data_IF_530574108332
#
_entry.id   IF_530574108332
#
_cell.length_a   1.000
_cell.length_b   1.000
_cell.length_c   1.000
_cell.angle_alpha   90.00
_cell.angle_beta   90.00
_cell.angle_gamma   90.00
#
_symmetry.space_group_name_H-M   'P 1'
#
loop_
_entity.id
_entity.type
_entity.pdbx_description
1 polymer ?
#
# COMPACT_ATOMS: atom_id res chain seq x y z
N UNK A 1 -28.44 -3.09 21.88
CA UNK A 1 -27.81 -3.24 20.77
C UNK A 1 -27.37 -5.04 20.56
N UNK A 2 -28.53 -5.39 20.20
CA UNK A 2 -28.67 -6.69 19.06
C UNK A 2 -27.33 -6.62 18.38
N UNK A 3 -26.27 -7.56 18.53
CA UNK A 3 -25.39 -8.14 18.17
C UNK A 3 -26.17 -8.77 16.30
N UNK A 4 -26.12 -8.31 15.72
CA UNK A 4 -26.69 -9.09 14.25
C UNK A 4 -25.72 -10.47 13.88
N UNK A 5 -26.36 -11.39 13.83
CA UNK A 5 -25.94 -12.67 13.75
C UNK A 5 -24.95 -12.60 11.74
N UNK A 6 -24.10 -13.33 11.83
CA UNK A 6 -23.08 -13.39 10.83
C UNK A 6 -24.05 -13.74 9.33
N UNK A 7 -25.13 -14.82 9.93
CA UNK A 7 -26.28 -14.78 8.32
C UNK A 7 -26.84 -13.57 8.24
N UNK A 8 -26.78 -12.63 8.75
CA UNK A 8 -28.32 -11.64 8.70
C UNK A 8 -27.28 -10.44 7.80
N UNK A 9 -25.50 -10.47 8.60
CA UNK A 9 -24.74 -9.53 8.28
C UNK A 9 -24.66 -10.05 6.56
N UNK A 10 -24.50 -10.62 5.90
CA UNK A 10 -24.29 -11.61 5.19
C UNK A 10 -25.52 -11.42 4.06
N UNK A 11 -26.83 -11.27 4.42
CA UNK A 11 -28.17 -10.76 3.52
C UNK A 11 -27.65 -9.01 3.72
N UNK A 12 -27.67 -8.69 4.60
CA UNK A 12 -27.73 -7.10 4.35
C UNK A 12 -26.39 -6.44 3.09
N UNK A 13 -25.35 -7.08 2.86
CA UNK A 13 -24.61 -6.66 2.26
C UNK A 13 -25.42 -6.95 0.73
N UNK A 14 -26.51 -7.79 0.33
CA UNK A 14 -26.87 -7.69 -1.24
C UNK A 14 -27.32 -7.01 -1.94
N UNK A 15 -28.26 -6.05 -1.18
CA UNK A 15 -28.99 -5.23 -1.71
C UNK A 15 -28.54 -3.58 -0.83
N UNK A 16 -27.76 -2.52 -1.64
CA UNK A 16 -27.05 -1.76 -1.13
C UNK A 16 -28.74 -0.76 -1.40
N UNK A 17 -29.43 -0.68 -1.95
CA UNK A 17 -31.20 -0.23 -2.08
C UNK A 17 -31.83 -0.35 -1.27
N UNK A 18 -31.77 -0.99 -0.07
CA UNK A 18 -32.32 -1.61 0.85
C UNK A 18 -32.11 -1.12 2.44
N UNK A 19 -30.68 0.21 2.07
CA UNK A 19 -30.06 0.25 3.27
C UNK A 19 -30.13 1.59 2.94
N UNK A 20 -30.54 2.77 4.33
CA UNK A 20 -30.69 3.88 3.81
C UNK A 20 -29.33 4.88 3.34
N UNK A 21 -29.06 5.96 2.19
CA UNK A 21 -28.23 6.66 2.23
C UNK A 21 -27.26 6.91 2.84
N UNK A 22 -27.55 7.34 4.43
CA UNK A 22 -26.79 7.89 5.59
C UNK A 22 -26.27 6.51 6.23
N UNK A 23 -26.49 5.38 6.19
CA UNK A 23 -26.47 4.34 6.35
C UNK A 23 -25.08 3.23 5.77
N UNK A 24 -24.61 3.78 4.59
CA UNK A 24 -24.03 3.34 3.89
C UNK A 24 -22.37 2.99 4.17
N UNK A 25 -22.09 2.21 4.74
CA UNK A 25 -20.15 2.62 5.09
C UNK A 25 -19.49 1.39 3.72
N UNK A 26 -19.07 2.01 2.97
CA UNK A 26 -17.92 1.34 1.85
C UNK A 26 -16.63 1.05 2.59
N UNK A 27 -16.33 1.22 3.80
CA UNK A 27 -15.27 0.82 5.11
C UNK A 27 -15.16 -0.31 5.26
N UNK A 28 -16.12 -1.04 5.05
CA UNK A 28 -16.33 -2.72 5.41
C UNK A 28 -15.56 -3.70 4.59
N UNK A 29 -14.10 -3.99 5.25
CA UNK A 29 -13.64 -4.83 4.72
C UNK A 29 -14.26 -6.35 3.80
N UNK A 30 -15.41 -6.91 4.60
CA UNK A 30 -16.21 -7.93 4.06
C UNK A 30 -16.59 -7.39 2.62
N UNK A 31 -17.27 -6.41 2.31
CA UNK A 31 -17.54 -5.86 0.99
C UNK A 31 -16.15 -6.34 -0.03
N UNK A 32 -15.30 -6.01 0.53
CA UNK A 32 -13.65 -6.60 -0.45
C UNK A 32 -13.53 -7.95 -0.61
N UNK A 33 -13.26 -8.51 0.59
CA UNK A 33 -13.13 -9.76 0.54
C UNK A 33 -14.44 -10.93 -0.30
N UNK A 34 -15.61 -9.98 0.06
CA UNK A 34 -16.27 -11.41 -0.74
C UNK A 34 -17.05 -9.95 -2.77
N UNK A 35 -15.95 -9.33 -2.30
CA UNK A 35 -16.38 -8.76 -4.04
C UNK A 35 -17.55 -8.05 -4.39
N UNK A 36 -18.03 -7.46 -2.84
CA UNK A 36 -19.68 -6.95 -3.11
C UNK A 36 -19.86 -5.55 -3.05
N UNK A 37 -18.71 -4.85 -2.67
CA UNK A 37 -18.40 -3.08 -2.86
C UNK A 37 -19.12 -2.70 -3.79
N UNK A 38 -19.17 -3.38 -4.98
CA UNK A 38 -19.45 -2.74 -6.61
C UNK A 38 -20.88 -1.65 -6.59
N UNK A 39 -21.67 -2.38 -6.01
CA UNK A 39 -23.33 -1.93 -6.07
C UNK A 39 -23.41 -0.76 -5.04
N UNK A 40 -22.49 -0.60 -4.13
CA UNK A 40 -22.70 0.33 -3.18
C UNK A 40 -22.09 1.36 -3.94
N UNK A 41 -20.95 0.97 -4.54
CA UNK A 41 -20.17 2.28 -5.48
C UNK A 41 -20.91 2.80 -6.30
N UNK A 42 -21.89 1.99 -7.32
CA UNK A 42 -22.90 2.49 -8.18
C UNK A 42 -24.06 3.14 -7.46
N UNK A 43 -24.36 2.98 -6.59
CA UNK A 43 -25.78 3.63 -5.53
C UNK A 43 -25.19 4.82 -5.70
N UNK A 44 -23.95 5.11 -4.49
CA UNK A 44 -23.24 6.28 -4.19
C UNK A 44 -22.84 7.48 -5.65
N UNK A 45 -22.47 6.74 -6.81
CA UNK A 45 -22.48 7.62 -7.99
C UNK A 45 -23.32 8.13 -8.36
N UNK A 46 -24.15 7.53 -8.28
CA UNK A 46 -26.11 7.90 -8.74
C UNK A 46 -26.48 9.03 -7.93
N UNK A 47 -26.66 8.72 -6.58
CA UNK A 47 -27.23 9.60 -5.49
C UNK A 47 -26.67 10.07 -4.81
N UNK A 48 -26.00 9.74 -4.52
CA UNK A 48 -24.71 10.77 -3.06
C UNK A 48 -23.42 10.70 -3.27
N UNK A 49 -22.61 11.24 -4.89
CA UNK A 49 -21.46 11.03 -4.98
C UNK A 49 -20.44 11.47 -4.04
N UNK A 50 -20.23 12.57 -3.22
CA UNK A 50 -19.93 12.89 -2.08
C UNK A 50 -20.14 12.41 -0.94
N UNK A 51 -20.07 11.11 -0.30
CA UNK A 51 -21.08 10.59 0.51
C UNK A 51 -20.79 11.04 2.12
N UNK A 52 -21.45 11.37 3.00
CA UNK A 52 -20.77 11.34 4.38
C UNK A 52 -20.98 10.00 5.37
N UNK A 53 -20.04 9.44 5.67
CA UNK A 53 -20.61 8.25 6.39
C UNK A 53 -20.40 8.27 8.09
N UNK A 54 -21.09 9.13 8.80
CA UNK A 54 -21.01 9.49 10.25
C UNK A 54 -20.33 8.35 11.18
N UNK A 55 -20.42 6.79 10.81
CA UNK A 55 -20.36 6.20 11.60
C UNK A 55 -19.75 4.57 10.99
N UNK A 56 -18.54 4.89 11.66
CA UNK A 56 -17.25 3.58 10.82
C UNK A 56 -16.42 2.93 11.95
N UNK A 57 -15.44 1.88 11.56
CA UNK A 57 -14.23 1.69 12.17
C UNK A 57 -13.31 2.52 12.19
N UNK A 58 -13.53 3.42 11.12
CA UNK A 58 -12.17 4.29 11.43
C UNK A 58 -12.97 5.38 11.67
N UNK A 59 -13.81 5.85 12.44
CA UNK A 59 -14.50 7.34 12.29
C UNK A 59 -15.16 7.86 11.31
N UNK A 60 -15.98 9.07 11.53
CA UNK A 60 -16.48 9.87 10.45
C UNK A 60 -15.79 10.06 9.41
N UNK A 61 -15.92 9.79 7.97
CA UNK A 61 -15.44 9.77 6.56
C UNK A 61 -16.06 10.73 5.37
N UNK A 62 -15.87 10.93 4.46
CA UNK A 62 -16.63 11.62 3.52
C UNK A 62 -16.02 10.96 1.94
N UNK A 63 -16.87 9.98 1.25
CA UNK A 63 -16.35 9.21 0.13
C UNK A 63 -16.69 9.76 -1.12
N UNK A 64 -15.86 10.04 -2.03
CA UNK A 64 -15.77 10.67 -3.27
C UNK A 64 -15.45 9.47 -4.22
N UNK A 65 -16.45 9.27 -4.60
CA UNK A 65 -17.08 7.85 -5.80
C UNK A 65 -16.94 8.48 -7.51
N UNK A 66 -16.46 9.37 -7.27
CA UNK A 66 -17.27 9.99 -9.30
C UNK A 66 -15.22 10.44 -9.17
N UNK A 67 -15.00 9.94 -10.86
CA UNK A 67 -13.45 10.07 -11.09
C UNK A 67 -13.30 11.50 -10.98
N UNK A 68 -14.42 12.35 -11.40
CA UNK A 68 -14.12 14.12 -11.60
C UNK A 68 -13.79 14.83 -10.37
N UNK A 69 -14.43 14.34 -9.36
CA UNK A 69 -14.55 14.70 -8.15
C UNK A 69 -13.23 14.26 -7.15
N UNK A 70 -13.41 12.92 -7.51
CA UNK A 70 -11.43 12.52 -7.06
C UNK A 70 -10.27 13.04 -7.52
N UNK A 71 -10.68 13.57 -8.95
CA UNK A 71 -9.43 14.32 -9.79
C UNK A 71 -9.34 15.80 -8.87
N UNK A 72 -10.50 16.05 -8.51
CA UNK A 72 -10.49 17.53 -7.96
C UNK A 72 -10.02 17.89 -6.49
N UNK A 73 -10.14 16.34 -5.85
CA UNK A 73 -9.53 16.29 -4.46
C UNK A 73 -7.87 16.23 -4.59
N UNK A 74 -7.35 15.15 -5.77
CA UNK A 74 -5.90 14.53 -5.59
C UNK A 74 -5.33 15.95 -6.14
N UNK A 75 -5.92 17.01 -7.27
CA UNK A 75 -5.02 17.82 -7.56
C UNK A 75 -5.34 19.42 -6.67
N UNK A 76 -6.11 19.19 -5.87
CA UNK A 76 -6.22 20.03 -4.72
C UNK A 76 -5.41 19.62 -3.44
N UNK A 77 -4.16 19.45 -3.31
CA UNK A 77 -3.27 19.00 -1.76
C UNK A 77 -3.84 20.46 -1.33
N UNK A 78 -3.28 21.92 -1.46
CA UNK A 78 -3.26 22.49 -0.88
C UNK A 78 -4.61 22.37 0.47
N UNK A 79 -5.64 22.12 -0.28
CA UNK A 79 -6.69 21.68 0.17
C UNK A 79 -6.86 20.30 1.27
N UNK A 80 -6.42 19.96 0.52
CA UNK A 80 -6.79 17.98 0.46
C UNK A 80 -4.98 17.94 1.36
N UNK A 81 -5.18 17.63 2.34
CA UNK A 81 -2.98 17.47 2.85
C UNK A 81 -3.53 16.22 2.72
N UNK A 82 -2.10 15.51 2.68
CA UNK A 82 -1.45 14.19 2.74
C UNK A 82 -0.81 14.48 4.02
N UNK A 83 -0.09 15.44 4.62
CA UNK A 83 0.30 14.94 5.69
C UNK A 83 -0.16 14.12 6.60
N UNK A 84 1.51 13.92 7.11
CA UNK A 84 1.02 12.32 7.91
C UNK A 84 0.74 13.40 9.79
N UNK A 85 1.23 14.25 9.87
CA UNK A 85 0.87 15.45 11.35
C UNK A 85 -0.68 15.48 11.21
N UNK A 86 -1.14 15.35 9.66
CA UNK A 86 -2.63 15.47 9.76
C UNK A 86 -3.69 14.50 9.78
N UNK A 87 -3.18 13.07 9.77
CA UNK A 87 -3.92 11.83 9.79
C UNK A 87 -3.12 10.70 8.54
N UNK A 88 -2.31 11.73 7.60
CA UNK A 88 -1.99 10.80 6.06
C UNK A 88 -2.58 10.30 5.26
N UNK A 89 -2.33 9.50 5.16
CA UNK A 89 -3.15 9.20 3.27
C UNK A 89 -3.91 7.72 3.51
N UNK A 90 -4.03 6.95 4.56
CA UNK A 90 -4.99 6.05 4.12
C UNK A 90 -6.16 6.44 5.40
N UNK A 91 -7.45 5.70 5.33
CA UNK A 91 -8.17 5.45 6.15
C UNK A 91 -8.36 5.62 7.71
N UNK A 92 -7.65 4.80 7.75
CA UNK A 92 -6.90 4.62 9.36
C UNK A 92 -5.68 5.31 9.75
N UNK A 93 -6.03 6.40 10.81
CA UNK A 93 -5.64 7.34 11.51
C UNK A 93 -3.94 6.74 12.08
N UNK A 94 -3.12 7.57 11.92
CA UNK A 94 -1.97 6.83 12.26
C UNK A 94 -1.29 7.16 13.90
N UNK A 95 -2.15 6.53 14.52
CA UNK A 95 -1.88 6.73 16.12
C UNK A 95 -0.55 6.39 16.64
N UNK A 96 0.12 5.51 16.03
CA UNK A 96 1.35 4.51 16.55
C UNK A 96 2.17 4.91 16.38
N UNK A 97 2.39 6.48 16.87
CA UNK A 97 3.78 7.07 17.12
C UNK A 97 4.95 6.86 16.23
N UNK A 98 5.10 5.46 16.07
CA UNK A 98 5.82 5.31 14.45
C UNK A 98 5.56 5.92 12.78
N UNK A 99 5.87 7.75 13.56
CA UNK A 99 6.22 8.44 12.20
C UNK A 99 7.01 8.22 10.87
N UNK A 100 7.09 6.83 10.21
CA UNK A 100 8.23 6.72 9.53
C UNK A 100 7.84 7.72 8.67
N UNK A 101 8.89 8.79 8.20
CA UNK A 101 8.64 9.90 6.53
C UNK A 101 8.90 9.23 5.75
N UNK A 102 7.18 8.93 5.17
CA UNK A 102 7.46 9.35 3.69
C UNK A 102 7.08 9.57 3.45
N UNK A 103 7.85 10.02 1.91
CA UNK A 103 7.28 11.69 0.72
C UNK A 103 5.62 11.47 0.68
N UNK A 104 5.34 10.50 0.24
CA UNK A 104 3.84 9.76 -0.35
C UNK A 104 2.79 10.86 0.89
N UNK A 105 3.37 10.56 2.03
CA UNK A 105 2.50 11.08 3.34
C UNK A 105 2.93 12.73 3.75
N UNK A 106 3.58 13.30 3.02
CA UNK A 106 3.94 14.72 3.00
C UNK A 106 2.92 15.80 2.08
N UNK A 107 3.37 17.23 2.36
CA UNK A 107 2.99 18.29 1.49
C UNK A 107 4.45 18.68 0.91
N UNK A 108 4.23 19.32 -0.46
CA UNK A 108 5.27 20.58 -0.69
C UNK A 108 5.52 21.54 0.49
N UNK A 109 7.01 21.86 0.75
CA UNK A 109 7.90 21.58 -0.58
C UNK A 109 8.40 20.23 -0.74
N UNK A 110 8.36 19.82 1.05
CA UNK A 110 9.21 18.68 1.40
C UNK A 110 8.95 17.84 0.58
N UNK A 111 7.84 17.36 -0.10
CA UNK A 111 7.09 15.82 -0.88
C UNK A 111 8.07 16.34 -2.49
N UNK A 112 7.93 17.18 -2.62
CA UNK A 112 8.61 17.79 -4.11
C UNK A 112 10.00 17.28 -3.70
N UNK A 113 10.54 17.58 -2.93
CA UNK A 113 12.31 17.59 -3.22
C UNK A 113 12.67 16.26 -2.78
N UNK A 114 11.80 15.07 -2.06
CA UNK A 114 12.29 14.10 -2.05
C UNK A 114 11.80 13.15 -3.16
N UNK A 115 10.57 13.37 -3.55
CA UNK A 115 10.32 12.99 -4.68
C UNK A 115 11.13 12.99 -6.00
N UNK A 116 11.65 14.39 -6.30
CA UNK A 116 12.77 14.81 -7.48
C UNK A 116 14.09 13.63 -7.18
N UNK A 117 14.66 12.93 -6.23
CA UNK A 117 15.76 12.58 -5.37
C UNK A 117 15.35 11.07 -6.24
N UNK A 118 14.71 10.39 -6.02
CA UNK A 118 13.94 8.74 -6.46
C UNK A 118 13.50 8.87 -7.96
N UNK A 119 12.69 10.02 -8.55
CA UNK A 119 12.22 9.88 -9.71
C UNK A 119 12.95 9.20 -10.59
N UNK A 120 14.40 10.05 -11.05
CA UNK A 120 15.15 8.68 -12.33
C UNK A 120 14.82 7.61 -12.01
N UNK A 121 14.48 6.18 -10.44
CA UNK A 121 14.54 5.07 -11.39
C UNK A 121 13.50 4.49 -12.60
N UNK A 122 12.57 5.26 -12.69
CA UNK A 122 11.33 5.26 -12.92
C UNK A 122 11.98 5.95 -14.63
N UNK A 123 12.94 6.58 -14.89
CA UNK A 123 13.24 7.17 -16.33
C UNK A 123 13.33 6.12 -16.99
N UNK A 124 12.64 6.50 -18.55
CA UNK A 124 12.68 5.61 -19.35
C UNK A 124 14.09 5.32 -20.24
N UNK A 125 15.62 5.65 -19.51
CA UNK A 125 16.66 5.30 -19.54
C UNK A 125 16.51 3.86 -18.28
N UNK A 126 16.23 4.21 -17.44
CA UNK A 126 16.69 2.99 -16.50
C UNK A 126 15.82 2.01 -16.88
N UNK A 127 14.90 2.69 -16.66
CA UNK A 127 13.57 0.98 -17.27
C UNK A 127 14.11 0.10 -18.62
N UNK A 128 14.30 0.67 -19.49
CA UNK A 128 15.72 0.19 -20.68
C UNK A 128 16.70 -1.06 -19.79
N UNK A 129 17.18 -0.53 -19.06
CA UNK A 129 18.28 -1.41 -18.82
C UNK A 129 17.46 -2.37 -17.49
N UNK A 130 16.57 -2.59 -17.01
CA UNK A 130 15.66 -3.00 -16.16
C UNK A 130 14.98 -4.15 -17.18
N UNK A 131 14.80 -3.56 -18.22
CA UNK A 131 13.88 -4.75 -19.02
C UNK A 131 14.68 -6.22 -19.48
N UNK A 132 15.79 -6.04 -19.83
CA UNK A 132 16.51 -7.82 -19.61
C UNK A 132 16.63 -8.35 -18.45
N UNK A 133 16.63 -7.73 -17.51
CA UNK A 133 16.34 -8.38 -15.66
C UNK A 133 15.23 -9.07 -15.86
N UNK A 134 14.22 -8.42 -16.29
CA UNK A 134 12.61 -8.32 -16.04
C UNK A 134 12.45 -9.68 -17.00
N UNK A 135 12.89 -9.36 -18.51
CA UNK A 135 12.47 -10.64 -18.99
C UNK A 135 13.13 -12.04 -18.99
N UNK A 136 14.37 -12.03 -18.24
CA UNK A 136 15.17 -13.25 -17.93
C UNK A 136 14.70 -14.18 -17.06
N UNK A 137 13.90 -13.07 -16.15
CA UNK A 137 13.36 -13.52 -14.44
C UNK A 137 11.95 -14.36 -14.88
N UNK A 138 11.39 -13.15 -15.78
CA UNK A 138 9.84 -14.16 -15.93
C UNK A 138 9.79 -15.51 -16.93
N UNK A 139 10.56 -15.04 -17.71
CA UNK A 139 10.90 -16.30 -18.41
C UNK A 139 11.02 -17.49 -17.58
N UNK A 140 12.15 -17.43 -16.85
CA UNK A 140 12.56 -18.51 -15.63
C UNK A 140 11.72 -18.62 -14.52
N UNK A 141 10.66 -18.08 -14.35
CA UNK A 141 9.32 -18.59 -13.45
C UNK A 141 8.36 -18.85 -14.36
N UNK A 142 8.23 -18.99 -15.88
CA UNK A 142 7.08 -19.10 -16.66
C UNK A 142 7.65 -20.85 -16.71
N UNK A 143 9.19 -20.74 -17.11
CA UNK A 143 9.51 -22.16 -17.40
C UNK A 143 9.41 -23.09 -16.55
N UNK A 144 9.28 -22.54 -15.59
CA UNK A 144 9.20 -23.35 -14.17
C UNK A 144 8.29 -23.78 -13.64
N UNK A 145 6.49 -23.32 -14.15
CA UNK A 145 5.65 -23.74 -14.03
C UNK A 145 5.33 -25.14 -14.53
N UNK A 146 4.25 -25.55 -13.03
CA UNK A 146 3.82 -26.96 -13.60
C UNK A 146 3.04 -27.18 -15.12
N UNK A 147 2.93 -27.56 -15.93
CA UNK A 147 1.96 -28.20 -16.88
C UNK A 147 1.05 -29.14 -16.68
N UNK A 148 -0.76 -28.35 -17.32
CA UNK A 148 -1.70 -28.72 -16.53
C UNK A 148 -1.83 -29.67 -14.81
N UNK A 149 -1.22 -29.03 -14.30
CA UNK A 149 -1.15 -28.86 -12.66
C UNK A 149 -1.73 -27.78 -12.24
N UNK A 150 -2.73 -28.05 -11.08
CA UNK A 150 -3.11 -27.35 -9.95
C UNK A 150 -2.07 -26.61 -9.12
N UNK A 151 -1.74 -25.31 -9.33
CA UNK A 151 -0.67 -24.42 -8.65
C UNK A 151 -1.46 -22.99 -7.60
N UNK A 152 -0.60 -22.72 -7.12
CA UNK A 152 -0.95 -21.13 -6.43
C UNK A 152 -0.29 -20.13 -7.33
N UNK A 153 -1.16 -18.94 -8.04
CA UNK A 153 -0.31 -18.32 -9.02
C UNK A 153 0.36 -17.25 -8.34
N UNK A 154 -0.49 -16.86 -7.26
CA UNK A 154 0.10 -15.84 -6.44
C UNK A 154 1.62 -15.89 -5.84
N UNK A 155 1.49 -16.74 -4.77
CA UNK A 155 3.09 -17.30 -4.78
C UNK A 155 3.73 -17.77 -5.63
N UNK A 156 3.29 -18.48 -6.95
CA UNK A 156 4.96 -18.82 -7.72
C UNK A 156 4.79 -17.86 -8.68
N UNK A 157 4.17 -16.62 -8.98
CA UNK A 157 4.25 -16.26 -10.31
C UNK A 157 4.31 -14.84 -9.84
N UNK A 158 3.14 -13.92 -8.82
CA UNK A 158 2.78 -12.86 -9.06
C UNK A 158 3.58 -12.26 -7.70
N UNK A 159 4.17 -12.86 -6.29
CA UNK A 159 4.87 -12.55 -5.09
C UNK A 159 6.07 -12.65 -5.62
N UNK A 160 6.97 -13.98 -6.71
CA UNK A 160 7.72 -14.06 -6.29
C UNK A 160 8.15 -13.19 -7.56
N UNK A 161 7.93 -12.69 -9.04
CA UNK A 161 8.90 -11.79 -9.74
C UNK A 161 8.68 -10.34 -8.84
N UNK A 162 7.47 -9.59 -8.65
CA UNK A 162 7.71 -8.70 -7.76
C UNK A 162 8.38 -8.41 -6.83
N UNK A 163 8.45 -9.66 -6.09
CA UNK A 163 10.21 -9.28 -4.76
C UNK A 163 11.22 -9.44 -5.35
N UNK A 164 11.29 -10.49 -6.67
CA UNK A 164 12.60 -9.95 -7.37
C UNK A 164 13.09 -8.78 -8.16
N UNK A 165 11.49 -7.94 -8.24
CA UNK A 165 12.15 -6.35 -8.43
C UNK A 165 12.18 -5.76 -7.67
N UNK A 166 11.43 -5.84 -6.71
CA UNK A 166 11.72 -5.09 -5.07
C UNK A 166 13.13 -4.87 -4.58
N UNK A 167 13.78 -6.47 -4.89
CA UNK A 167 15.21 -6.72 -4.16
C UNK A 167 16.61 -6.17 -5.03
N UNK A 168 15.53 -5.69 -6.75
CA UNK A 168 16.78 -5.04 -7.61
C UNK A 168 17.02 -3.48 -7.53
N UNK A 169 15.89 -3.32 -7.06
CA UNK A 169 15.59 -1.90 -6.98
C UNK A 169 16.05 -0.84 -5.64
N UNK A 170 16.51 -1.79 -4.32
CA UNK A 170 17.01 -1.83 -3.25
C UNK A 170 18.31 -2.23 -3.37
N UNK A 171 18.91 -3.06 -4.18
CA UNK A 171 19.92 -3.87 -4.55
C UNK A 171 19.53 -4.79 -2.66
N UNK A 172 18.75 -5.72 -2.86
CA UNK A 172 18.39 -5.96 -1.18
C UNK A 172 19.09 -7.56 -1.14
N UNK A 173 19.60 -8.08 -0.39
CA UNK A 173 19.81 -9.58 -0.21
C UNK A 173 19.41 -10.91 -0.94
N UNK A 174 19.70 -11.02 -2.11
CA UNK A 174 19.22 -11.92 -3.05
C UNK A 174 18.49 -12.99 -2.42
N UNK A 175 19.39 -13.69 -1.65
CA UNK A 175 18.52 -15.16 -0.49
C UNK A 175 17.42 -14.45 0.01
N UNK A 176 18.18 -13.22 1.11
CA UNK A 176 16.97 -12.94 2.02
C UNK A 176 15.42 -11.92 1.53
N UNK A 177 15.41 -11.58 -0.18
CA UNK A 177 14.34 -10.67 -0.53
C UNK A 177 12.95 -11.36 0.24
N UNK A 178 12.92 -12.29 0.67
CA UNK A 178 11.06 -12.85 0.56
C UNK A 178 10.62 -12.50 2.00
N UNK A 179 11.75 -11.19 3.05
CA UNK A 179 11.27 -10.59 3.74
C UNK A 179 10.68 -9.32 3.49
N UNK A 180 10.70 -8.93 2.06
CA UNK A 180 10.70 -7.51 1.54
C UNK A 180 8.84 -7.75 1.58
N UNK A 181 8.71 -9.07 1.06
CA UNK A 181 7.44 -9.35 1.15
C UNK A 181 6.75 -9.45 2.49
N UNK A 182 7.14 -10.40 3.63
CA UNK A 182 6.83 -10.39 4.64
C UNK A 182 6.53 -8.51 5.76
N UNK A 183 7.55 -8.29 5.65
CA UNK A 183 7.06 -6.48 6.06
C UNK A 183 6.07 -5.97 5.14
N UNK A 184 5.95 -6.38 3.64
CA UNK A 184 4.99 -5.60 3.12
C UNK A 184 3.89 -5.99 3.92
N UNK A 185 3.57 -7.61 3.57
CA UNK A 185 2.44 -7.94 4.44
C UNK A 185 2.23 -8.03 5.77
N UNK A 186 2.73 -7.34 6.58
CA UNK A 186 2.71 -6.81 7.52
C UNK A 186 2.74 -5.24 8.23
N UNK A 187 2.64 -4.90 7.35
CA UNK A 187 2.69 -3.19 7.39
C UNK A 187 1.20 -2.95 6.93
N UNK A 188 0.97 -3.90 6.13
CA UNK A 188 -0.88 -3.74 5.16
C UNK A 188 -1.99 -4.43 5.96
N UNK A 189 -1.63 -5.59 6.67
CA UNK A 189 -2.72 -6.61 6.56
C UNK A 189 -2.80 -6.48 8.20
N UNK A 190 -4.54 -5.86 8.63
CA UNK A 190 -5.24 -5.79 9.87
C UNK A 190 -5.50 -6.74 10.43
N UNK A 191 -6.27 -7.43 9.83
CA UNK A 191 -6.95 -9.14 10.46
C UNK A 191 -6.23 -9.61 10.89
N UNK A 192 -4.61 -9.90 10.77
CA UNK A 192 -4.02 -10.72 10.81
C UNK A 192 -3.51 -10.14 12.63
N UNK A 193 -3.77 -8.90 13.02
CA UNK A 193 -2.94 -8.31 13.92
C UNK A 193 -3.68 -7.52 14.76
N UNK A 194 -5.04 -7.96 14.74
CA UNK A 194 -6.38 -7.27 15.61
C UNK A 194 -6.21 -7.30 17.14
N UNK A 195 -5.06 -8.24 17.78
CA UNK A 195 -5.17 -8.51 19.44
C UNK A 195 -3.94 -7.59 19.73
N UNK A 196 -4.10 -7.20 21.01
CA UNK A 196 -2.68 -6.12 21.31
C UNK A 196 -1.78 -7.00 20.90
N UNK A 197 -1.46 -8.43 21.53
CA UNK A 197 -0.02 -9.20 21.24
C UNK A 197 0.05 -9.21 19.46
N UNK A 198 -0.50 -9.03 18.76
CA UNK A 198 -0.47 -9.21 16.94
C UNK A 198 -0.13 -7.62 16.82
N UNK A 199 -0.40 -6.72 17.94
CA UNK A 199 -0.54 -5.31 17.08
C UNK A 199 1.61 -5.07 17.84
N UNK A 200 1.66 -5.41 19.15
CA UNK A 200 3.11 -5.50 19.13
C UNK A 200 4.08 -6.30 18.58
N UNK A 201 3.81 -7.86 17.93
CA UNK A 201 4.38 -8.34 17.45
C UNK A 201 4.34 -7.58 15.73
N UNK A 202 3.59 -6.85 15.09
CA UNK A 202 3.52 -6.06 14.07
C UNK A 202 4.71 -5.16 14.41
N UNK A 203 4.10 -4.36 15.26
CA UNK A 203 5.69 -3.46 15.80
C UNK A 203 6.53 -3.87 15.50
N UNK A 204 7.07 -5.26 16.39
CA UNK A 204 8.64 -5.39 16.18
C UNK A 204 9.01 -5.80 14.88
N UNK A 205 8.48 -6.39 14.31
CA UNK A 205 8.97 -6.64 12.70
C UNK A 205 8.93 -5.76 12.06
N UNK A 206 8.29 -4.67 12.28
CA UNK A 206 9.12 -3.35 11.73
C UNK A 206 10.12 -2.48 12.34
N UNK A 207 9.70 -2.56 13.15
CA UNK A 207 11.02 -2.18 13.58
C UNK A 207 12.46 -2.87 13.32
N UNK A 208 12.53 -4.37 13.43
CA UNK A 208 13.69 -5.23 12.54
C UNK A 208 13.49 -4.85 11.21
N UNK A 209 12.39 -4.41 10.12
CA UNK A 209 12.10 -3.62 8.72
C UNK A 209 13.07 -2.41 9.00
N UNK A 210 13.19 -1.67 9.74
CA UNK A 210 13.93 -0.17 9.99
C UNK A 210 15.27 -0.57 10.57
N UNK A 211 15.69 -1.70 11.54
CA UNK A 211 17.21 -2.16 11.84
C UNK A 211 17.73 -2.59 10.28
N UNK A 212 17.22 -2.98 9.33
CA UNK A 212 17.72 -3.62 8.37
C UNK A 212 18.11 -2.67 7.53
N UNK A 213 17.11 -1.76 6.62
CA UNK A 213 17.41 -1.00 6.28
C UNK A 213 17.82 0.24 6.62
N UNK A 214 18.54 0.82 7.66
CA UNK A 214 19.41 1.34 8.67
C UNK A 214 20.45 1.27 8.02
N UNK A 215 20.84 -0.43 8.24
CA UNK A 215 21.97 -0.63 8.13
C UNK A 215 22.54 -1.16 6.42
N UNK A 216 21.96 -1.17 5.63
CA UNK A 216 21.86 -1.08 4.12
C UNK A 216 21.91 0.15 3.61
N UNK A 217 21.58 1.25 4.66
CA UNK A 217 21.73 3.29 4.24
C UNK A 217 23.05 2.91 4.44
N UNK A 218 23.65 2.69 5.69
CA UNK A 218 25.00 2.92 6.26
C UNK A 218 26.00 2.41 5.45
N UNK A 219 25.69 1.28 4.70
CA UNK A 219 26.81 0.52 3.61
C UNK A 219 26.54 0.98 2.36
N UNK A 220 25.73 2.21 2.20
CA UNK A 220 25.61 3.15 1.02
C UNK A 220 26.13 4.42 1.07
N UNK A 221 25.90 4.70 1.92
CA UNK A 221 26.99 6.04 2.41
C UNK A 221 28.21 6.19 2.81
N UNK A 222 29.11 5.05 2.93
CA UNK A 222 30.28 4.69 2.81
C UNK A 222 30.92 4.14 1.82
N UNK A 223 29.71 4.09 0.67
CA UNK A 223 30.58 3.15 -0.35
C UNK A 223 31.31 4.09 -1.51
N UNK A 224 32.17 3.17 -1.68
CA UNK A 224 33.22 4.14 -2.91
C UNK A 224 32.87 4.16 -3.91
N UNK A 225 31.69 3.26 -4.53
CA UNK A 225 31.45 3.43 -5.78
C UNK A 225 29.89 3.82 -5.59
N UNK A 226 28.99 4.09 -6.14
CA UNK A 226 27.50 4.45 -5.96
C UNK A 226 27.23 3.35 -6.81
N UNK A 227 25.78 2.83 -6.53
CA UNK A 227 24.88 1.71 -6.58
C UNK A 227 23.78 2.37 -7.30
N UNK A 228 23.28 1.80 -8.80
CA UNK A 228 22.01 2.51 -9.04
C UNK A 228 20.64 1.80 -8.25
N UNK A 229 20.75 1.76 -7.46
CA UNK A 229 19.44 1.50 -6.57
C UNK A 229 18.90 2.50 -5.76
N UNK A 230 17.62 2.58 -5.20
CA UNK A 230 17.06 3.34 -4.36
C UNK A 230 18.12 3.79 -3.13
N UNK A 231 18.75 2.72 -2.90
CA UNK A 231 19.02 3.20 -0.91
C UNK A 231 20.09 3.76 -1.68
N UNK A 232 21.03 3.70 -2.55
CA UNK A 232 22.05 4.86 -2.94
C UNK A 232 21.57 5.91 -3.18
N UNK A 233 20.40 6.09 -3.70
CA UNK A 233 19.64 7.35 -4.81
C UNK A 233 19.66 8.43 -3.50
N UNK A 234 18.97 8.01 -2.40
CA UNK A 234 18.45 7.99 -1.24
C UNK A 234 19.55 9.02 -0.34
N UNK A 235 20.66 7.79 0.23
CA UNK A 235 21.80 8.33 0.78
C UNK A 235 22.65 9.15 0.27
N UNK A 236 22.85 9.40 -0.91
CA UNK A 236 23.47 10.35 -1.68
C UNK A 236 22.49 11.83 -2.08
N UNK A 237 20.97 12.05 -2.04
CA UNK A 237 20.74 12.59 -2.42
C UNK A 237 20.61 14.09 -1.39
N UNK A 238 20.73 15.54 -1.37
CA UNK A 238 20.88 16.62 -0.73
C UNK A 238 19.75 16.62 0.07
N UNK A 239 18.35 16.60 -0.73
CA UNK A 239 17.49 16.56 -0.03
C UNK A 239 16.28 15.25 1.17
N UNK A 240 17.43 14.37 1.06
CA UNK A 240 16.89 13.37 2.54
C UNK A 240 18.51 12.71 3.36
#
# INVERSE_FOLDING_TARGET
MSSMNVAERVQSLDDPYAIPLDKINVSDPELFRSNRMWPYFERLRREDPVHYCAESAYGPFWSVTKYKDIMHVETNHAIYSSDVEQGGITIRDNNAGLKLPMFIAMDPPKHDAQRKVVSPIVAPANLAKLEGTIRERAGKILDSLPVNETFNWVDRVSIELTTQMLATLFDFPWEERRKLTRWSDVATSEEAFKTPEGEAAREAELLECAAYFTELWNQRVNATEPGGDLITMLAQGEST
#
